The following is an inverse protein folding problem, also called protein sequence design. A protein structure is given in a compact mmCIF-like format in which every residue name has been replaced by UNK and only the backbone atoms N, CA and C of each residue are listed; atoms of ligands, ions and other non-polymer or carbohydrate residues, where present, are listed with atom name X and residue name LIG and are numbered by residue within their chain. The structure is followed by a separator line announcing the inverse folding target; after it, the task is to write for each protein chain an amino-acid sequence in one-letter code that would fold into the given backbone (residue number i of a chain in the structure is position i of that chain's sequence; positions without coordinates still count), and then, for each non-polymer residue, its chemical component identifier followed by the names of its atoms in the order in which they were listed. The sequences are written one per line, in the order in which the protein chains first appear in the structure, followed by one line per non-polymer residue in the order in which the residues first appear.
data_IF_151351390912
#
_entry.id   IF_151351390912
#
_cell.length_a   1.000
_cell.length_b   1.000
_cell.length_c   1.000
_cell.angle_alpha   90.00
_cell.angle_beta   90.00
_cell.angle_gamma   90.00
#
_symmetry.space_group_name_H-M   'P 1'
#
loop_
_entity.id
_entity.type
_entity.pdbx_description
1 polymer ?
#
# COMPACT_ATOMS: atom_id res chain seq x y z
N UNK A 1 24.59 16.57 0.44
CA UNK A 1 23.88 15.39 -0.25
C UNK A 1 24.83 15.13 -1.18
N UNK A 2 25.27 14.13 -1.59
CA UNK A 2 26.11 12.86 -2.56
C UNK A 2 24.95 12.91 -3.85
N UNK A 3 25.77 12.95 -4.69
CA UNK A 3 24.99 12.65 -6.55
C UNK A 3 23.95 11.43 -6.32
N UNK A 4 24.46 10.66 -5.31
CA UNK A 4 23.46 9.19 -5.26
C UNK A 4 22.16 9.38 -5.13
N UNK A 5 22.11 10.27 -3.81
CA UNK A 5 20.73 10.52 -2.96
C UNK A 5 19.38 11.30 -4.21
N UNK A 6 20.04 11.62 -5.15
CA UNK A 6 19.60 12.08 -6.12
C UNK A 6 18.59 11.29 -7.33
N UNK A 7 19.04 10.27 -7.46
CA UNK A 7 18.93 9.26 -8.35
C UNK A 7 17.74 8.14 -8.22
N UNK A 8 17.95 7.84 -6.81
CA UNK A 8 17.25 6.70 -6.09
C UNK A 8 15.56 7.54 -6.62
N UNK A 9 14.84 8.46 -6.34
CA UNK A 9 13.68 8.43 -5.95
C UNK A 9 13.30 8.85 -7.68
N UNK A 10 14.04 9.04 -8.71
CA UNK A 10 13.87 8.88 -10.34
C UNK A 10 13.79 7.50 -10.77
N UNK A 11 14.63 7.31 -10.47
CA UNK A 11 14.56 5.33 -10.84
C UNK A 11 13.73 4.70 -10.17
N UNK A 12 13.19 4.83 -9.04
CA UNK A 12 11.77 4.41 -8.11
C UNK A 12 10.70 5.16 -8.88
N UNK A 13 10.50 6.35 -9.74
CA UNK A 13 9.11 6.98 -10.65
C UNK A 13 9.21 6.35 -11.83
N UNK A 14 10.66 5.89 -12.39
CA UNK A 14 10.52 5.03 -13.88
C UNK A 14 9.79 3.84 -13.61
N UNK A 15 10.32 3.14 -12.61
CA UNK A 15 9.85 1.66 -12.32
C UNK A 15 8.39 1.44 -12.20
N UNK A 16 7.94 2.66 -11.12
CA UNK A 16 6.59 2.51 -11.33
C UNK A 16 5.55 2.82 -12.24
N UNK A 17 5.97 4.01 -13.16
CA UNK A 17 5.61 4.48 -14.30
C UNK A 17 5.57 3.35 -15.58
N UNK A 18 7.04 2.57 -15.27
CA UNK A 18 6.84 1.33 -16.51
C UNK A 18 5.78 0.10 -15.88
N UNK A 19 5.80 -0.21 -14.53
CA UNK A 19 4.67 -0.82 -14.04
C UNK A 19 3.20 -0.38 -14.05
N UNK A 20 2.96 0.81 -14.32
CA UNK A 20 2.02 1.14 -14.28
C UNK A 20 1.09 0.95 -15.68
N UNK A 21 1.92 1.80 -17.36
CA UNK A 21 1.83 1.41 -18.42
C UNK A 21 1.83 -0.60 -18.51
N UNK A 22 2.57 -1.00 -18.32
CA UNK A 22 2.28 -2.33 -18.64
C UNK A 22 0.72 -3.44 -17.67
N UNK A 23 0.87 -2.92 -16.64
CA UNK A 23 -0.43 -3.28 -15.98
C UNK A 23 -1.49 -3.04 -16.79
N UNK A 24 -1.74 -1.70 -17.43
CA UNK A 24 -2.77 -1.33 -18.20
C UNK A 24 -3.11 -1.53 -19.35
N UNK A 25 -1.69 -2.60 -20.28
CA UNK A 25 -1.80 -3.07 -20.92
C UNK A 25 -2.56 -4.50 -21.26
N UNK A 26 -4.25 -4.69 -21.61
CA UNK A 26 -4.79 -5.93 -21.22
C UNK A 26 -5.01 -5.99 -20.10
N UNK A 27 -5.68 -5.86 -19.53
CA UNK A 27 -5.59 -6.47 -17.90
C UNK A 27 -6.45 -7.18 -17.89
N UNK A 28 -7.07 -8.31 -17.34
CA UNK A 28 -8.21 -9.33 -17.17
C UNK A 28 -9.57 -8.63 -16.82
N UNK A 29 -9.48 -7.19 -16.23
CA UNK A 29 -10.53 -6.67 -16.17
C UNK A 29 -10.39 -5.50 -15.80
N UNK A 30 -10.81 -4.48 -16.87
CA UNK A 30 -10.89 -3.25 -16.82
C UNK A 30 -10.72 -2.46 -15.90
N UNK A 31 -12.62 -2.61 -15.19
CA UNK A 31 -12.98 -2.16 -14.27
C UNK A 31 -12.48 -2.40 -13.14
N UNK A 32 -12.34 -3.76 -12.13
CA UNK A 32 -11.32 -3.89 -11.53
C UNK A 32 -10.16 -3.30 -11.54
N UNK A 33 -9.08 -3.08 -12.75
CA UNK A 33 -8.01 -2.54 -13.13
C UNK A 33 -7.99 -0.58 -12.36
N UNK A 34 -8.91 -0.18 -12.50
CA UNK A 34 -9.59 0.62 -12.43
C UNK A 34 -9.28 1.28 -10.81
N UNK A 35 -10.17 0.16 -10.30
CA UNK A 35 -10.57 0.75 -8.85
C UNK A 35 -9.29 0.03 -8.11
N UNK A 36 -8.27 -1.06 -8.39
CA UNK A 36 -7.42 -1.37 -7.78
C UNK A 36 -5.93 -0.14 -8.17
N UNK A 37 -6.01 0.06 -8.93
CA UNK A 37 -4.57 1.24 -9.09
C UNK A 37 -5.01 2.73 -8.97
N UNK A 38 -6.46 2.90 -8.42
CA UNK A 38 -6.85 4.53 -7.94
C UNK A 38 -5.84 5.13 -7.25
N UNK A 39 -5.49 3.75 -5.95
CA UNK A 39 -4.48 4.47 -5.38
C UNK A 39 -3.06 5.52 -5.38
N UNK A 40 -2.44 4.65 -6.62
CA UNK A 40 -1.33 4.93 -7.28
C UNK A 40 -1.51 6.15 -7.97
N UNK A 41 -3.10 6.41 -9.00
CA UNK A 41 -3.62 7.23 -9.71
C UNK A 41 -3.96 8.76 -9.00
N UNK A 42 -3.97 8.25 -7.73
CA UNK A 42 -4.16 9.46 -7.12
C UNK A 42 -2.91 9.91 -6.21
N UNK A 43 -2.28 8.80 -5.74
CA UNK A 43 -1.19 9.02 -4.92
C UNK A 43 0.19 9.80 -5.59
N UNK A 44 0.29 9.26 -6.92
CA UNK A 44 1.69 9.85 -7.65
C UNK A 44 1.27 10.72 -7.87
N UNK A 45 0.59 11.91 -8.09
CA UNK A 45 0.17 13.12 -8.70
C UNK A 45 0.77 13.62 -6.75
N UNK A 46 0.09 13.93 -6.05
CA UNK A 46 0.07 14.55 -5.01
C UNK A 46 2.10 14.25 -4.60
N UNK A 47 2.47 13.29 -4.34
CA UNK A 47 3.63 12.95 -3.88
C UNK A 47 4.65 13.79 -4.99
N UNK A 48 4.49 14.09 -6.57
CA UNK A 48 5.10 14.81 -7.12
C UNK A 48 5.00 16.47 -7.35
N UNK A 49 3.46 16.41 -6.63
CA UNK A 49 3.43 17.74 -6.40
C UNK A 49 4.15 18.65 -4.94
N UNK A 50 3.98 17.68 -3.93
CA UNK A 50 4.52 18.06 -2.68
C UNK A 50 5.94 17.53 -2.23
N UNK A 51 6.43 16.66 -3.10
CA UNK A 51 7.47 16.42 -3.02
C UNK A 51 8.67 16.87 -2.84
N UNK A 52 8.55 18.37 -3.19
CA UNK A 52 9.56 20.10 -3.49
C UNK A 52 9.79 19.62 -2.15
N UNK A 53 8.14 20.13 -1.57
CA UNK A 53 8.10 21.28 0.00
C UNK A 53 7.84 20.14 0.88
N UNK A 54 7.80 18.62 0.77
CA UNK A 54 7.51 17.85 1.58
C UNK A 54 8.21 16.05 1.44
N UNK A 55 9.74 16.10 0.95
CA UNK A 55 10.27 15.34 0.66
C UNK A 55 10.21 14.60 1.58
N UNK A 56 10.36 12.97 1.36
CA UNK A 56 9.72 11.72 2.33
C UNK A 56 11.28 11.50 1.90
N UNK A 57 11.74 10.09 3.30
CA UNK A 57 12.39 9.62 3.50
C UNK A 57 12.71 8.73 2.30
N UNK A 58 13.89 8.29 1.59
CA UNK A 58 13.96 7.36 0.85
C UNK A 58 13.67 5.99 1.01
N UNK A 59 13.33 5.16 2.42
CA UNK A 59 12.83 4.43 2.77
C UNK A 59 11.50 4.13 2.30
N UNK A 60 10.75 5.51 2.46
CA UNK A 60 8.99 5.55 2.44
C UNK A 60 8.77 5.65 0.73
N UNK A 61 9.65 6.01 0.38
CA UNK A 61 9.80 6.13 -1.39
C UNK A 61 9.81 4.52 -1.89
N UNK A 62 10.70 3.67 -1.01
CA UNK A 62 11.01 2.50 -1.78
C UNK A 62 9.32 1.63 -1.33
N UNK A 63 9.30 2.19 -0.40
CA UNK A 63 8.20 1.15 0.29
C UNK A 63 6.71 1.73 -0.67
N UNK A 64 6.69 2.65 -0.81
CA UNK A 64 5.47 3.57 -1.75
C UNK A 64 5.54 2.68 -2.67
N UNK A 65 6.76 2.84 -3.95
CA UNK A 65 7.15 2.18 -4.79
C UNK A 65 6.71 0.68 -4.93
N UNK A 66 7.16 -0.10 -3.90
CA UNK A 66 6.40 -1.38 -4.03
C UNK A 66 4.99 -1.77 -3.79
N UNK A 67 4.54 -0.68 -2.94
CA UNK A 67 3.22 -1.14 -2.65
C UNK A 67 2.48 -0.60 -3.57
N UNK A 68 2.55 0.25 -4.86
CA UNK A 68 2.33 0.61 -5.90
C UNK A 68 2.15 -0.56 -6.94
N UNK A 69 3.88 -0.97 -6.84
CA UNK A 69 3.81 -2.28 -7.75
C UNK A 69 2.73 -3.81 -7.63
N UNK A 70 2.08 -4.06 -5.74
CA UNK A 70 1.86 -4.75 -5.60
C UNK A 70 0.16 -5.00 -5.88
N UNK A 71 -0.24 -3.31 -5.95
CA UNK A 71 -1.70 -3.05 -6.62
C UNK A 71 -2.03 -3.37 -7.86
N UNK A 72 -0.79 -2.26 -8.68
CA UNK A 72 -0.85 -2.35 -10.10
C UNK A 72 -0.45 -4.39 -10.65
N UNK A 73 -0.01 -5.03 -10.26
CA UNK A 73 0.14 -6.61 -10.38
C UNK A 73 -1.50 -6.83 -9.99
N UNK A 74 -2.01 -6.82 -8.86
CA UNK A 74 -2.99 -6.65 -8.43
C UNK A 74 -4.53 -6.70 -9.13
N UNK A 75 -4.33 -5.35 -10.07
CA UNK A 75 -5.28 -4.57 -10.61
C UNK A 75 -5.12 -5.49 -12.36
N UNK A 76 -3.57 -5.67 -12.50
CA UNK A 76 -3.46 -6.38 -13.85
C UNK A 76 -4.19 -7.76 -13.94
N UNK A 77 -4.15 -8.68 -13.02
CA UNK A 77 -4.45 -10.57 -13.10
C UNK A 77 -6.32 -10.36 -12.25
N UNK A 78 -6.59 -9.17 -11.40
CA UNK A 78 -7.63 -9.57 -10.22
C UNK A 78 -7.00 -10.02 -9.06
N UNK A 79 -6.77 -9.28 -8.12
CA UNK A 79 -6.31 -9.99 -6.88
C UNK A 79 -6.23 -11.91 -6.65
N UNK A 80 -7.35 -12.28 -7.38
CA UNK A 80 -8.02 -13.71 -6.76
C UNK A 80 -6.87 -14.34 -8.13
N UNK A 81 -6.93 -14.02 -9.40
CA UNK A 81 -5.59 -14.20 -10.07
C UNK A 81 -4.39 -14.22 -10.59
N UNK A 82 -3.98 -13.35 -9.67
CA UNK A 82 -2.55 -13.15 -9.72
C UNK A 82 -1.05 -14.52 -9.47
N UNK A 83 -0.46 -15.19 -10.78
CA UNK A 83 0.14 -15.89 -10.15
C UNK A 83 1.08 -16.33 -9.48
N UNK A 84 1.58 -15.18 -9.21
CA UNK A 84 2.60 -15.31 -7.92
C UNK A 84 1.55 -16.11 -6.55
N UNK A 85 0.71 -15.81 -6.86
CA UNK A 85 -0.25 -16.57 -5.62
C UNK A 85 -0.57 -17.62 -5.38
N UNK A 86 -0.85 -18.09 -7.09
CA UNK A 86 -1.13 -19.47 -6.91
C UNK A 86 0.35 -20.70 -6.99
N UNK A 87 0.91 -19.76 -7.30
CA UNK A 87 2.61 -20.62 -7.31
C UNK A 87 2.98 -20.81 -5.81
N UNK A 88 2.96 -19.50 -4.81
CA UNK A 88 2.75 -19.96 -3.18
C UNK A 88 1.63 -20.83 -2.94
N UNK A 89 0.46 -20.52 -3.11
CA UNK A 89 -0.54 -21.40 -2.79
C UNK A 89 -0.30 -23.39 -3.42
N UNK A 90 0.24 -23.55 -4.52
CA UNK A 90 0.74 -24.78 -4.44
C UNK A 90 2.16 -25.33 -3.44
N UNK A 91 3.30 -24.70 -3.37
CA UNK A 91 4.21 -24.57 -2.58
C UNK A 91 3.51 -25.30 -1.55
N UNK A 92 2.82 -24.09 -0.65
CA UNK A 92 2.56 -24.14 0.83
C UNK A 92 1.17 -25.37 1.15
N UNK A 93 0.44 -25.58 -0.21
CA UNK A 93 -0.94 -26.54 0.29
C UNK A 93 -2.39 -25.68 0.18
N UNK A 94 -1.85 -24.34 -0.01
CA UNK A 94 -3.45 -23.21 0.47
C UNK A 94 -4.46 -24.13 -0.65
N UNK A 95 -5.70 -23.81 -0.49
CA UNK A 95 -6.85 -23.72 -1.21
C UNK A 95 -7.04 -22.36 -1.89
N UNK A 96 -6.79 -21.32 -1.52
CA UNK A 96 -6.97 -20.35 -1.98
C UNK A 96 -6.28 -19.01 -2.65
N UNK A 97 -5.63 -18.72 -3.83
CA UNK A 97 -4.90 -17.33 -3.87
C UNK A 97 -4.29 -16.56 -2.54
N UNK A 98 -3.79 -16.28 -2.15
CA UNK A 98 -3.61 -15.44 -0.94
C UNK A 98 -2.97 -13.69 -1.56
N UNK A 99 -3.08 -13.72 -2.53
CA UNK A 99 -2.39 -12.39 -2.96
C UNK A 99 -3.33 -11.20 -2.85
N UNK A 100 -4.21 -11.18 -2.53
CA UNK A 100 -5.16 -10.13 -1.44
C UNK A 100 -4.36 -9.85 0.27
N UNK A 101 -4.70 -11.01 0.48
CA UNK A 101 -4.04 -11.09 1.78
C UNK A 101 -2.41 -10.10 1.94
N UNK A 102 -1.69 -10.28 0.96
CA UNK A 102 -0.43 -9.39 0.81
C UNK A 102 -0.79 -8.15 0.24
N UNK A 103 -1.73 -7.89 -0.51
CA UNK A 103 -1.90 -6.73 -0.43
C UNK A 103 -2.93 -5.86 0.38
N UNK A 104 -3.50 -6.51 1.74
CA UNK A 104 -3.92 -5.75 2.59
C UNK A 104 -3.05 -6.04 3.95
N UNK A 105 -1.76 -6.75 4.08
CA UNK A 105 -0.49 -6.52 4.65
C UNK A 105 0.02 -5.21 4.39
N UNK A 106 0.23 -4.73 2.50
CA UNK A 106 0.61 -3.81 2.27
C UNK A 106 0.07 -2.53 2.72
N UNK A 107 -0.90 -2.73 2.51
CA UNK A 107 -2.12 -1.26 2.90
C UNK A 107 -2.06 -1.08 4.18
N UNK A 108 -1.46 -2.25 5.15
CA UNK A 108 -1.19 -1.63 7.00
C UNK A 108 0.32 -1.04 6.45
N UNK A 109 1.25 -2.17 6.46
CA UNK A 109 2.55 -1.98 5.94
C UNK A 109 3.26 -0.64 5.97
N UNK A 110 2.79 0.13 4.42
CA UNK A 110 3.60 0.83 4.12
C UNK A 110 2.72 2.27 4.41
N UNK A 111 1.19 2.42 4.40
CA UNK A 111 0.56 3.76 5.45
C UNK A 111 0.77 4.05 6.38
N UNK A 112 1.89 3.03 7.16
CA UNK A 112 2.17 3.05 8.74
C UNK A 112 3.34 3.87 9.13
N UNK A 113 4.10 4.02 8.10
CA UNK A 113 5.14 4.52 7.50
C UNK A 113 5.37 5.97 7.20
N UNK A 114 3.62 5.99 6.12
CA UNK A 114 3.94 7.34 5.46
C UNK A 114 2.58 8.27 7.01
N UNK A 115 1.93 7.87 7.74
CA UNK A 115 1.46 8.01 8.55
C UNK A 115 2.18 8.80 9.84
N UNK A 116 3.27 7.64 9.65
CA UNK A 116 4.07 7.59 11.05
C UNK A 116 4.72 9.10 10.87
N UNK A 117 5.55 9.04 9.46
CA UNK A 117 6.46 10.36 8.91
C UNK A 117 5.66 11.60 8.91
N UNK A 118 4.34 11.40 8.51
CA UNK A 118 3.45 12.82 8.97
C UNK A 118 2.97 13.55 9.66
N UNK A 119 2.82 12.62 10.75
CA UNK A 119 2.52 13.07 12.04
C UNK A 119 3.94 13.50 13.23
N UNK A 120 4.77 12.54 12.54
CA UNK A 120 5.96 13.15 13.38
C UNK A 120 6.75 14.61 12.94
N UNK A 121 6.53 15.21 11.78
CA UNK A 121 6.70 16.10 11.38
C UNK A 121 5.77 17.46 11.31
N UNK A 122 3.79 16.93 11.56
CA UNK A 122 3.32 18.27 11.14
C UNK A 122 2.15 18.07 12.75
N UNK A 123 3.10 16.91 14.06
CA UNK A 123 1.84 17.54 14.95
C UNK A 123 2.68 17.05 16.43
N UNK A 124 2.32 17.26 17.26
CA UNK A 124 2.85 17.18 18.32
C UNK A 124 3.20 15.92 18.93
N UNK A 125 3.05 14.93 18.37
CA UNK A 125 2.98 13.48 18.71
C UNK A 125 4.45 13.00 18.65
N UNK A 126 5.47 13.69 17.69
CA UNK A 126 6.84 13.63 17.64
C UNK A 126 7.54 13.06 19.67
N UNK A 127 8.00 11.76 19.56
CA UNK A 127 8.14 11.32 20.95
C UNK A 127 6.88 10.79 21.57
N UNK A 128 5.76 10.96 21.24
CA UNK A 128 4.70 10.83 21.86
C UNK A 128 4.60 8.82 22.11
N UNK A 129 4.47 8.53 23.06
CA UNK A 129 4.20 7.69 23.51
C UNK A 129 2.66 6.72 22.55
N UNK A 130 1.62 7.52 22.23
CA UNK A 130 0.70 7.96 21.55
C UNK A 130 0.66 7.36 20.04
N UNK A 131 1.98 7.83 19.45
CA UNK A 131 2.26 7.73 18.00
C UNK A 131 2.13 6.37 17.48
N UNK A 132 2.63 5.23 18.13
CA UNK A 132 2.47 4.21 17.07
C UNK A 132 0.89 3.87 17.51
N UNK A 133 -0.25 4.04 18.72
CA UNK A 133 -1.46 3.92 18.70
C UNK A 133 -2.45 4.33 17.66
N UNK A 134 -2.31 5.84 17.28
CA UNK A 134 -2.58 6.94 16.57
C UNK A 134 -2.73 6.43 14.86
N UNK A 135 -1.43 5.87 14.64
CA UNK A 135 -0.92 5.05 13.40
C UNK A 135 -1.56 3.96 13.04
N UNK A 136 -1.56 3.03 14.39
CA UNK A 136 -2.24 1.98 13.91
C UNK A 136 -3.45 2.01 13.36
N UNK A 137 -4.47 3.00 14.90
CA UNK A 137 -5.72 3.23 14.38
C UNK A 137 -5.96 3.57 12.96
N UNK A 138 -5.17 4.87 12.25
CA UNK A 138 -5.29 5.36 11.29
C UNK A 138 -5.28 4.23 10.06
N UNK A 139 -4.43 3.60 10.16
CA UNK A 139 -4.47 2.15 8.80
C UNK A 139 -5.55 1.21 9.00
N UNK A 140 -6.31 0.71 10.57
CA UNK A 140 -7.25 0.26 10.18
C UNK A 140 -8.39 1.09 10.00
N UNK A 141 -8.63 1.82 10.04
CA UNK A 141 -9.54 3.19 9.68
C UNK A 141 -9.59 2.83 8.16
N UNK A 142 -8.49 3.23 7.33
CA UNK A 142 -8.12 3.69 5.82
C UNK A 142 -8.40 1.96 5.24
N UNK A 143 -8.05 1.25 6.24
CA UNK A 143 -8.51 -0.41 5.39
C UNK A 143 -9.96 -0.53 5.82
N UNK A 144 -10.68 -0.41 6.27
CA UNK A 144 -12.07 -0.08 6.88
C UNK A 144 -12.76 0.57 5.59
N UNK A 145 -11.90 1.57 5.49
CA UNK A 145 -12.98 2.66 4.29
C UNK A 145 -12.88 2.14 2.75
N UNK A 146 -11.82 0.99 2.48
CA UNK A 146 -11.93 0.24 1.64
C UNK A 146 -12.54 -0.80 1.52
N UNK A 147 -12.90 -1.67 2.81
CA UNK A 147 -13.57 -2.55 2.66
C UNK A 147 -14.81 -1.78 2.19
N UNK A 148 -15.72 -0.77 2.59
CA UNK A 148 -16.83 -0.16 2.31
C UNK A 148 -16.78 0.68 1.06
N UNK A 149 -15.65 0.29 0.59
CA UNK A 149 -15.65 0.94 -0.68
C UNK A 149 -16.34 0.11 -1.72
N UNK A 150 -15.23 -1.43 -1.55
CA UNK A 150 -15.59 -2.52 -2.25
C UNK A 150 -17.27 -2.67 -2.16
N UNK A 151 -17.56 -3.05 -0.85
CA UNK A 151 -19.41 -3.35 -0.54
C UNK A 151 -20.10 -2.16 -1.56
N UNK A 152 -20.28 -0.39 -1.49
CA UNK A 152 -20.62 0.47 -1.64
C UNK A 152 -20.47 -0.07 -3.79
N UNK A 153 -19.57 -0.31 -3.94
CA UNK A 153 -19.19 -0.70 -5.37
C UNK A 153 -19.98 -1.98 -6.03
N UNK A 154 -19.96 -3.40 -4.96
CA UNK A 154 -20.70 -4.50 -5.32
C UNK A 154 -22.17 -4.15 -4.99
N UNK A 155 -22.76 -3.11 -4.36
CA UNK A 155 -24.29 -2.72 -4.54
C UNK A 155 -24.30 -1.79 -5.66
N UNK A 156 -23.79 -1.22 -6.21
CA UNK A 156 -23.76 -0.29 -7.27
C UNK A 156 -23.85 -0.79 -8.44
N UNK A 157 -22.87 -2.02 -8.23
CA UNK A 157 -22.50 -2.54 -9.59
C UNK A 157 -23.14 -4.06 -10.39
N UNK A 158 -23.90 -4.39 -9.14
CA UNK A 158 -23.78 -6.57 -8.92
C UNK A 158 -22.06 -7.02 -9.49
N UNK A 159 -23.10 -7.98 -10.24
CA UNK A 159 -21.98 -9.19 -10.49
C UNK A 159 -20.65 -8.38 -11.63
N UNK A 160 -20.59 -7.23 -11.96
CA UNK A 160 -19.35 -6.74 -12.83
C UNK A 160 -17.92 -6.45 -11.23
N UNK A 161 -18.63 -6.28 -10.05
CA UNK A 161 -17.46 -6.28 -8.93
C UNK A 161 -17.02 -7.43 -8.52
N UNK A 162 -17.80 -8.42 -8.67
CA UNK A 162 -16.95 -10.18 -8.11
C UNK A 162 -15.68 -9.78 -8.58
N UNK A 163 -15.07 -9.55 -9.28
CA UNK A 163 -13.61 -10.17 -9.79
C UNK A 163 -12.45 -8.98 -8.74
N UNK A 164 -13.67 -7.90 -8.61
CA UNK A 164 -12.86 -6.65 -8.02
C UNK A 164 -12.81 -7.54 -5.95
N UNK A 165 -14.05 -7.48 -5.92
CA UNK A 165 -14.32 -8.05 -3.97
C UNK A 165 -13.62 -9.36 -3.96
N UNK A 166 -12.67 -10.09 -4.85
CA UNK A 166 -11.67 -11.15 -4.80
C UNK A 166 -12.25 -12.05 -3.71
N UNK A 167 -13.38 -12.52 -3.29
CA UNK A 167 -13.61 -13.04 -1.82
C UNK A 167 -13.21 -14.13 -2.18
N UNK A 168 -13.56 -15.12 -2.94
CA UNK A 168 -13.16 -16.24 -3.45
C UNK A 168 -13.66 -17.74 -2.38
N UNK A 169 -15.06 -16.72 -2.06
CA UNK A 169 -16.20 -17.72 -1.34
C UNK A 169 -15.56 -17.62 -0.20
N UNK A 170 -14.99 -16.90 0.59
CA UNK A 170 -14.47 -16.30 2.16
C UNK A 170 -15.41 -15.33 2.59
N UNK A 171 -16.56 -16.08 3.24
CA UNK A 171 -17.71 -14.83 4.10
C UNK A 171 -17.16 -14.33 5.62
N UNK A 172 -15.49 -14.59 5.29
CA UNK A 172 -14.67 -13.42 6.37
C UNK A 172 -13.74 -12.65 5.68
N UNK A 173 -13.81 -12.84 4.58
CA UNK A 173 -12.90 -11.98 3.43
C UNK A 173 -12.38 -10.35 4.01
N UNK A 174 -13.33 -9.76 4.35
CA UNK A 174 -13.60 -8.10 4.92
C UNK A 174 -12.63 -8.41 6.02
N UNK A 175 -12.95 -9.03 6.98
CA UNK A 175 -12.10 -9.01 8.21
C UNK A 175 -10.89 -9.61 8.35
N UNK A 176 -10.72 -10.50 7.52
CA UNK A 176 -9.44 -11.10 7.55
C UNK A 176 -8.34 -10.04 6.67
N UNK A 177 -9.13 -8.98 6.05
CA UNK A 177 -8.25 -8.20 5.05
C UNK A 177 -7.88 -7.08 6.19
N UNK A 178 -9.04 -6.26 6.69
CA UNK A 178 -8.43 -5.67 7.93
C UNK A 178 -7.44 -5.87 9.05
N UNK A 179 -8.08 -7.26 9.19
CA UNK A 179 -6.45 -8.34 10.12
C UNK A 179 -5.22 -7.86 9.51
N UNK A 180 -5.16 -8.34 8.24
CA UNK A 180 -3.50 -8.39 7.42
C UNK A 180 -3.40 -6.51 7.68
N UNK A 181 -4.08 -5.85 7.43
CA UNK A 181 -3.97 -4.34 7.70
C UNK A 181 -3.19 -3.65 9.08
N UNK A 182 -3.87 -4.38 9.60
CA UNK A 182 -3.66 -4.25 11.55
C UNK A 182 -2.26 -5.28 11.40
N UNK A 183 -1.76 -6.30 11.20
CA UNK A 183 -0.19 -7.13 11.04
C UNK A 183 0.41 -6.50 10.44
N UNK A 184 -0.08 -5.80 9.41
CA UNK A 184 1.03 -5.14 8.44
C UNK A 184 1.63 -3.47 9.01
N UNK A 185 0.20 -2.81 9.81
CA UNK A 185 0.81 -1.47 10.46
C UNK A 185 1.14 -1.80 11.76
N UNK A 186 1.03 -2.97 12.48
CA UNK A 186 1.94 -3.17 13.72
C UNK A 186 3.52 -4.11 13.44
N UNK A 187 3.84 -4.53 12.57
CA UNK A 187 5.10 -5.03 11.78
C UNK A 187 5.67 -3.88 11.48
N UNK A 188 5.42 -3.28 10.69
CA UNK A 188 6.31 -2.14 10.12
C UNK A 188 6.72 -1.55 11.08
N UNK A 189 5.64 -0.70 12.53
CA UNK A 189 6.20 0.17 13.19
C UNK A 189 7.29 -0.53 14.29
N UNK A 190 6.84 -2.36 14.63
CA UNK A 190 8.25 -2.86 15.32
C UNK A 190 9.36 -3.26 14.22
N UNK A 191 9.54 -2.98 13.24
CA UNK A 191 10.76 -4.00 12.24
C UNK A 191 11.62 -2.52 12.00
N UNK A 192 10.71 -1.30 11.40
CA UNK A 192 10.69 -0.27 10.48
C UNK A 192 11.38 1.16 11.53
N UNK A 193 10.54 1.30 12.36
CA UNK A 193 10.89 2.79 12.98
C UNK A 193 11.98 3.37 13.46
N UNK A 194 12.95 2.31 14.18
CA UNK A 194 14.03 2.89 13.88
C UNK A 194 15.32 2.93 12.63
N UNK A 195 14.98 2.54 11.70
CA UNK A 195 15.37 2.86 10.09
C UNK A 195 14.72 4.20 9.51
N UNK A 196 13.52 4.62 10.25
CA UNK A 196 13.01 5.05 9.45
C UNK A 196 13.56 6.34 10.63
N UNK A 197 13.79 6.37 11.87
CA UNK A 197 13.89 7.23 12.23
C UNK A 197 15.50 8.00 11.84
N UNK A 198 16.02 7.07 11.97
CA UNK A 198 17.55 7.44 11.36
C UNK A 198 17.34 8.28 10.21
N UNK A 199 16.90 8.27 9.00
CA UNK A 199 16.44 8.72 7.69
C UNK A 199 15.75 10.33 8.02
N UNK A 200 14.88 10.40 8.78
CA UNK A 200 13.97 11.23 9.52
C UNK A 200 15.54 12.29 10.13
N UNK A 201 16.40 11.87 11.02
CA UNK A 201 17.47 12.86 11.70
C UNK A 201 18.21 13.39 10.76
N UNK A 202 18.35 12.31 9.55
CA UNK A 202 19.20 12.60 8.53
C UNK A 202 18.73 13.72 7.41
N UNK A 203 17.10 13.55 7.15
CA UNK A 203 16.25 14.79 6.30
C UNK A 203 16.14 15.87 7.20
N UNK A 204 15.93 15.91 8.06
CA UNK A 204 15.64 17.30 8.74
C UNK A 204 16.92 18.08 9.46
N UNK A 205 18.06 17.53 9.38
CA UNK A 205 19.08 17.74 10.55
C UNK A 205 18.75 17.65 12.36
N UNK A 206 19.74 17.82 12.26
CA UNK A 206 19.74 18.14 14.39
C UNK A 206 18.45 19.09 14.38
N UNK A 207 17.78 18.19 15.48
CA UNK A 207 17.08 19.37 16.04
C UNK A 207 17.74 20.42 17.17
#
# INVERSE_FOLDING_TARGET
MNGRARWAPAALLLGVLSVLVWSGVAPHDRFTWVLEVVPVLIGLPIFLATGRRFPLTTLLYSLLAVHACILMVGGKYTYAEVPLGFWVGEALGLARNHYDRLGHFAQGFVPAILAREILIRTSPLRGSRWLPWVVIAFCLAFSACYELTEWWTAVATGDASTAFLGTQGDVWDTQWDMLMALIGAATALVTLSRAHDRQLAALLGPA
#
